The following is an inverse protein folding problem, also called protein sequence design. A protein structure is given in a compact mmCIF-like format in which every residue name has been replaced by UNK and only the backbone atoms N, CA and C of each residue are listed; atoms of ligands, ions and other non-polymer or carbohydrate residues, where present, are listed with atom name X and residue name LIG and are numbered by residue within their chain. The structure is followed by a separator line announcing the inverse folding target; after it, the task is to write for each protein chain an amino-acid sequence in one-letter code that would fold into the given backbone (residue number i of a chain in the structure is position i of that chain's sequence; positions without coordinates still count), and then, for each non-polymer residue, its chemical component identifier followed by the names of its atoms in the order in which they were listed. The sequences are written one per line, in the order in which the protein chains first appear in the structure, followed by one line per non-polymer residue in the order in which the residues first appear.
data_IF_059715081338
#
_entry.id   IF_059715081338
#
_cell.length_a   1.000
_cell.length_b   1.000
_cell.length_c   1.000
_cell.angle_alpha   90.00
_cell.angle_beta   90.00
_cell.angle_gamma   90.00
#
_symmetry.space_group_name_H-M   'P 1'
#
loop_
_entity.id
_entity.type
_entity.pdbx_description
1 polymer ?
#
# COMPACT_ATOMS: atom_id res chain seq x y z
N UNK A 1 7.87 -17.77 -15.19
CA UNK A 1 7.81 -19.35 -15.26
C UNK A 1 6.15 -19.69 -15.51
N UNK A 2 5.51 -18.69 -14.92
CA UNK A 2 4.01 -19.20 -15.24
C UNK A 2 3.21 -18.07 -16.00
N UNK A 3 3.35 -18.63 -17.45
CA UNK A 3 2.58 -17.77 -17.97
C UNK A 3 1.24 -18.80 -18.81
N UNK A 4 0.64 -19.09 -17.96
CA UNK A 4 -0.46 -20.18 -17.83
C UNK A 4 -1.81 -18.98 -18.34
N UNK A 5 -2.69 -18.54 -18.99
CA UNK A 5 -3.57 -17.41 -19.15
C UNK A 5 -4.76 -17.39 -17.63
N UNK A 6 -4.80 -18.58 -17.78
CA UNK A 6 -5.81 -18.76 -16.26
C UNK A 6 -5.19 -18.24 -14.89
N UNK A 7 -4.24 -18.10 -14.80
CA UNK A 7 -3.74 -18.03 -13.85
C UNK A 7 -3.57 -16.08 -14.14
N UNK A 8 -2.83 -15.87 -15.00
CA UNK A 8 -3.36 -14.70 -15.06
C UNK A 8 -4.28 -13.74 -15.06
N UNK A 9 -5.31 -14.36 -15.32
CA UNK A 9 -6.81 -14.20 -15.56
C UNK A 9 -7.10 -13.59 -13.78
N UNK A 10 -6.86 -14.65 -13.12
CA UNK A 10 -7.04 -14.62 -11.76
C UNK A 10 -6.44 -14.11 -10.69
N UNK A 11 -5.57 -13.60 -10.97
CA UNK A 11 -4.45 -12.76 -10.42
C UNK A 11 -4.75 -11.18 -11.00
N UNK A 12 -4.97 -11.13 -12.07
CA UNK A 12 -6.15 -9.75 -12.46
C UNK A 12 -7.23 -9.36 -11.67
N UNK A 13 -7.84 -10.40 -11.54
CA UNK A 13 -8.80 -10.49 -10.81
C UNK A 13 -9.05 -10.20 -9.35
N UNK A 14 -7.92 -11.06 -8.76
CA UNK A 14 -7.92 -10.75 -7.63
C UNK A 14 -6.67 -9.30 -6.90
N UNK A 15 -6.12 -9.00 -7.81
CA UNK A 15 -5.37 -7.48 -7.59
C UNK A 15 -6.32 -6.17 -7.81
N UNK A 16 -7.81 -6.79 -8.66
CA UNK A 16 -8.49 -5.49 -9.01
C UNK A 16 -9.28 -5.50 -7.70
N UNK A 17 -9.80 -6.54 -6.71
CA UNK A 17 -10.98 -6.38 -5.94
C UNK A 17 -9.65 -6.03 -4.53
N UNK A 18 -8.50 -6.45 -4.67
CA UNK A 18 -7.66 -6.02 -3.54
C UNK A 18 -7.61 -4.21 -3.77
N UNK A 19 -6.97 -4.14 -4.76
CA UNK A 19 -7.00 -2.04 -5.01
C UNK A 19 -8.05 -1.67 -4.30
N UNK A 20 -9.11 -1.97 -4.93
CA UNK A 20 -10.25 -1.08 -4.67
C UNK A 20 -11.21 -1.17 -3.08
N UNK A 21 -10.28 -2.41 -2.18
CA UNK A 21 -10.41 -2.26 -0.80
C UNK A 21 -8.89 -1.10 -0.34
N UNK A 22 -8.14 -1.72 -0.63
CA UNK A 22 -7.04 -0.64 -0.41
C UNK A 22 -7.31 0.66 -0.38
N UNK A 23 -7.60 1.30 -2.00
CA UNK A 23 -8.26 2.54 -1.99
C UNK A 23 -9.01 3.24 -1.13
N UNK A 24 -10.03 2.60 -0.36
CA UNK A 24 -10.84 2.60 0.38
C UNK A 24 -10.42 2.82 1.64
N UNK A 25 -9.69 2.06 2.45
CA UNK A 25 -8.94 1.98 3.20
C UNK A 25 -8.09 3.68 3.31
N UNK A 26 -7.03 3.83 2.07
CA UNK A 26 -6.18 4.92 1.38
C UNK A 26 -7.42 6.17 1.89
N UNK A 27 -8.68 6.37 1.75
CA UNK A 27 -9.19 7.49 1.51
C UNK A 27 -9.68 7.53 3.23
N UNK A 28 -10.31 6.35 4.29
CA UNK A 28 -10.56 7.08 5.11
C UNK A 28 -8.99 7.29 5.60
N UNK A 29 -7.56 6.86 5.62
CA UNK A 29 -6.33 7.11 6.38
C UNK A 29 -5.91 9.10 5.86
N UNK A 30 -6.18 9.11 4.51
CA UNK A 30 -5.82 10.67 4.08
C UNK A 30 -6.04 11.80 5.12
N UNK A 31 -7.26 11.83 5.40
CA UNK A 31 -7.02 12.96 6.30
C UNK A 31 -6.51 12.94 7.97
N UNK A 32 -6.30 11.58 8.48
CA UNK A 32 -5.57 11.42 9.28
C UNK A 32 -4.24 11.61 9.22
N UNK A 33 -3.56 11.07 8.14
CA UNK A 33 -2.08 11.30 7.66
C UNK A 33 -1.35 12.39 6.89
N UNK A 34 -2.41 13.31 6.05
CA UNK A 34 -2.23 14.42 5.50
C UNK A 34 -1.31 13.69 4.17
N UNK A 35 -1.89 12.62 3.81
CA UNK A 35 -1.19 12.05 2.54
C UNK A 35 -1.93 11.69 1.50
N UNK A 36 -1.93 12.08 0.39
CA UNK A 36 -3.11 11.94 -0.98
C UNK A 36 -3.42 10.06 -1.10
N UNK A 37 -4.79 9.91 -1.21
CA UNK A 37 -5.12 8.53 -1.47
C UNK A 37 -4.57 7.34 -2.10
N UNK A 38 -4.20 8.13 -3.46
CA UNK A 38 -3.67 7.42 -4.57
C UNK A 38 -2.00 7.16 -3.97
N UNK A 39 -1.16 8.13 -3.30
CA UNK A 39 -0.04 7.87 -2.62
C UNK A 39 0.15 6.45 -1.73
N UNK A 40 -1.04 7.10 -1.03
CA UNK A 40 -1.41 5.82 -0.10
C UNK A 40 -1.57 4.10 -0.16
N UNK A 41 -2.40 4.15 -1.31
CA UNK A 41 -2.95 2.83 -1.41
C UNK A 41 -1.32 1.81 -1.74
N UNK A 42 -0.72 2.36 -2.97
CA UNK A 42 0.80 1.80 -2.95
C UNK A 42 1.11 1.03 -1.61
N UNK A 43 0.99 1.71 -0.85
CA UNK A 43 2.07 1.45 0.38
C UNK A 43 1.11 0.99 1.61
N UNK A 44 -0.11 0.86 1.21
CA UNK A 44 -0.68 -0.06 1.82
C UNK A 44 -0.66 -1.56 1.19
N UNK A 45 -0.62 -1.68 -0.17
CA UNK A 45 -0.45 -2.97 -0.56
C UNK A 45 0.97 -3.43 -0.29
N UNK A 46 2.12 -2.78 -0.36
CA UNK A 46 3.12 -3.11 0.36
C UNK A 46 3.40 -3.53 1.48
N UNK A 47 2.83 -2.87 2.40
CA UNK A 47 2.88 -3.40 3.45
C UNK A 47 2.09 -5.17 3.80
N UNK A 48 0.45 -4.80 3.63
CA UNK A 48 -0.40 -6.53 3.11
C UNK A 48 0.99 -7.28 2.67
N UNK A 49 1.56 -6.89 1.48
CA UNK A 49 2.42 -7.88 0.94
C UNK A 49 3.37 -8.54 1.70
N UNK A 50 4.02 -7.95 2.03
CA UNK A 50 5.04 -7.78 3.59
C UNK A 50 4.60 -9.00 4.45
N UNK A 51 3.26 -8.85 4.96
CA UNK A 51 2.60 -9.64 5.99
C UNK A 51 2.35 -11.31 5.29
N UNK A 52 2.04 -11.08 4.22
CA UNK A 52 1.82 -12.08 3.73
C UNK A 52 2.96 -12.92 3.48
N UNK A 53 4.02 -12.68 3.02
CA UNK A 53 5.16 -12.93 2.72
C UNK A 53 5.52 -13.83 4.50
N UNK A 54 5.59 -13.02 5.50
CA UNK A 54 6.16 -13.15 6.66
C UNK A 54 5.05 -14.46 6.59
N UNK A 55 3.53 -14.53 6.96
CA UNK A 55 2.72 -15.71 7.38
C UNK A 55 3.09 -16.95 6.44
N UNK A 56 3.58 -16.65 5.07
CA UNK A 56 4.54 -17.94 4.07
C UNK A 56 5.76 -18.67 4.60
N UNK A 57 6.75 -17.70 4.92
CA UNK A 57 8.19 -18.27 5.37
C UNK A 57 8.46 -17.66 6.25
N UNK A 58 7.70 -16.95 7.12
CA UNK A 58 8.34 -16.53 8.65
C UNK A 58 9.63 -16.03 8.74
N UNK A 59 9.60 -15.21 7.45
CA UNK A 59 11.05 -14.12 7.09
C UNK A 59 11.28 -12.84 8.05
N UNK A 60 11.90 -13.36 9.44
CA UNK A 60 11.68 -11.40 10.68
C UNK A 60 12.23 -10.61 9.73
N UNK A 61 13.23 -11.09 9.17
CA UNK A 61 14.13 -10.61 8.45
C UNK A 61 13.38 -9.33 7.35
N UNK A 62 12.22 -10.44 6.46
CA UNK A 62 12.27 -9.46 5.36
C UNK A 62 11.06 -8.06 5.89
N UNK A 63 10.19 -8.80 6.88
CA UNK A 63 9.04 -8.13 7.41
C UNK A 63 9.71 -6.84 8.53
N UNK A 64 10.28 -6.78 9.39
CA UNK A 64 11.10 -5.73 9.51
C UNK A 64 11.80 -4.70 8.44
N UNK A 65 12.24 -5.12 7.68
CA UNK A 65 13.07 -4.81 6.72
C UNK A 65 11.77 -3.43 5.53
N UNK A 66 11.30 -4.63 5.59
CA UNK A 66 9.89 -4.01 4.54
C UNK A 66 9.10 -2.70 5.73
N UNK A 67 8.66 -2.82 6.44
CA UNK A 67 8.18 -1.91 7.65
C UNK A 67 9.05 -0.61 8.02
N UNK A 68 10.77 -1.24 7.85
CA UNK A 68 11.39 0.00 8.28
C UNK A 68 11.06 0.99 7.35
N UNK A 69 11.57 0.32 6.03
CA UNK A 69 11.19 0.92 4.95
C UNK A 69 10.10 2.29 4.54
N UNK A 70 8.85 1.54 4.88
CA UNK A 70 7.47 2.06 4.65
C UNK A 70 7.34 2.45 5.85
N UNK A 71 7.93 2.71 6.80
CA UNK A 71 8.02 3.85 8.39
C UNK A 71 8.59 5.17 7.45
N UNK A 72 9.73 4.82 7.17
CA UNK A 72 10.52 5.93 6.98
C UNK A 72 9.92 7.08 5.38
N UNK A 73 9.17 5.75 4.54
CA UNK A 73 8.59 6.71 3.63
C UNK A 73 7.04 7.27 3.26
N UNK A 74 6.33 6.99 4.73
CA UNK A 74 5.28 7.79 5.28
C UNK A 74 5.96 8.88 5.73
N UNK A 75 6.65 8.74 6.40
CA UNK A 75 7.55 10.05 6.91
C UNK A 75 7.53 11.21 6.67
N UNK A 76 8.46 10.31 5.22
CA UNK A 76 9.05 11.30 4.27
C UNK A 76 7.61 12.51 3.18
N UNK A 77 6.98 11.18 3.40
CA UNK A 77 5.46 11.95 2.69
C UNK A 77 4.38 12.48 3.45
N UNK A 78 4.51 12.09 4.79
CA UNK A 78 4.05 13.27 5.65
C UNK A 78 4.40 14.91 5.61
N UNK A 79 5.44 14.95 5.09
CA UNK A 79 6.69 16.13 5.85
C UNK A 79 6.26 16.72 3.90
N UNK A 80 6.67 15.70 2.77
CA UNK A 80 5.76 16.37 1.99
C UNK A 80 4.41 17.22 1.68
N UNK A 81 3.51 16.65 2.29
CA UNK A 81 2.52 17.14 2.51
C UNK A 81 1.76 17.49 3.21
N UNK A 82 2.18 17.99 4.81
CA UNK A 82 1.86 18.20 5.85
C UNK A 82 1.55 19.87 6.10
N UNK A 83 2.00 20.65 4.49
CA UNK A 83 1.30 22.44 4.27
C UNK A 83 0.53 21.94 3.15
N UNK A 84 -0.38 20.90 2.63
CA UNK A 84 -1.22 20.88 1.47
C UNK A 84 -2.30 20.67 2.41
N UNK A 85 -3.45 21.72 2.04
CA UNK A 85 -4.86 21.75 2.65
C UNK A 85 -6.03 21.09 1.41
N UNK A 86 -5.98 19.40 1.40
CA UNK A 86 -6.89 18.66 0.94
C UNK A 86 -7.94 19.33 0.31
N UNK A 87 -8.71 20.26 1.18
CA UNK A 87 -10.18 21.27 1.26
C UNK A 87 -9.58 22.20 -0.27
N UNK A 88 -8.35 23.05 0.01
CA UNK A 88 -8.14 23.76 -0.93
C UNK A 88 -7.68 23.61 -2.19
N UNK A 89 -7.64 22.50 -2.71
CA UNK A 89 -6.54 21.86 -3.59
C UNK A 89 -7.85 21.62 -4.80
N UNK A 90 -9.48 22.23 -4.97
CA UNK A 90 -10.01 21.95 -5.30
C UNK A 90 -9.66 23.30 -7.13
#
# INVERSE_FOLDING_TARGET
VYTHPKYIEYGKKFFKGVDKRYTEYAKLLEPKLGIPCDVLTPLIFILVRACVHYAMFEDEYYLKSQTEILKQTVGLFADKYKNTDFTEVN
#
